data_IF_555568677397
#
_entry.id   IF_555568677397
#
_cell.length_a   1.000
_cell.length_b   1.000
_cell.length_c   1.000
_cell.angle_alpha   90.00
_cell.angle_beta   90.00
_cell.angle_gamma   90.00
#
_symmetry.space_group_name_H-M   'P 1'
#
loop_
_entity.id
_entity.type
_entity.pdbx_description
1 polymer ?
#
# COMPACT_ATOMS: atom_id res chain seq x y z
N UNK A 1 7.68 43.09 -35.63
CA UNK A 1 8.70 42.85 -34.55
C UNK A 1 8.99 42.74 -33.30
N UNK A 2 7.42 43.17 -32.40
CA UNK A 2 7.89 42.75 -30.46
C UNK A 2 6.86 41.15 -30.84
N UNK A 3 6.31 40.54 -31.45
CA UNK A 3 5.96 39.23 -31.39
C UNK A 3 7.02 38.06 -31.46
N UNK A 4 8.00 38.87 -32.13
CA UNK A 4 8.80 37.21 -32.61
C UNK A 4 9.88 37.59 -31.24
N UNK A 5 9.80 38.12 -30.56
CA UNK A 5 11.07 38.50 -29.50
C UNK A 5 10.17 37.62 -28.47
N UNK A 6 9.11 37.29 -28.09
CA UNK A 6 8.09 36.39 -27.51
C UNK A 6 8.08 35.38 -27.32
N UNK A 7 8.15 34.96 -28.56
CA UNK A 7 7.84 33.41 -29.13
C UNK A 7 9.83 32.91 -28.92
N UNK A 8 10.31 33.61 -29.40
CA UNK A 8 12.24 33.61 -28.89
C UNK A 8 12.06 33.06 -27.94
N UNK A 9 11.65 33.72 -26.86
CA UNK A 9 11.94 33.99 -25.25
C UNK A 9 11.12 32.47 -24.42
N UNK A 10 9.94 32.60 -25.17
CA UNK A 10 9.39 31.24 -24.82
C UNK A 10 9.95 30.13 -25.24
N UNK A 11 10.46 29.67 -26.69
CA UNK A 11 11.12 28.78 -27.12
C UNK A 11 12.61 28.33 -26.26
N UNK A 12 13.03 29.07 -26.19
CA UNK A 12 14.25 29.44 -24.80
C UNK A 12 13.97 28.80 -23.64
N UNK A 13 12.53 29.30 -23.37
CA UNK A 13 12.64 28.66 -21.87
C UNK A 13 11.84 27.46 -22.22
N UNK A 14 11.54 27.17 -23.25
CA UNK A 14 11.02 25.35 -22.99
C UNK A 14 12.61 24.26 -23.43
N UNK A 15 13.41 24.90 -24.21
CA UNK A 15 14.67 24.43 -24.62
C UNK A 15 15.45 24.38 -23.32
N UNK A 16 15.27 25.20 -22.32
CA UNK A 16 15.74 25.08 -20.91
C UNK A 16 15.06 24.52 -19.66
N UNK A 17 13.64 24.20 -20.05
CA UNK A 17 13.04 23.50 -19.58
C UNK A 17 13.42 21.83 -19.79
N UNK A 18 13.25 21.40 -21.27
CA UNK A 18 13.91 20.45 -21.54
C UNK A 18 15.36 20.11 -21.48
N UNK A 19 16.07 21.34 -21.39
CA UNK A 19 17.39 20.99 -21.33
C UNK A 19 17.52 20.52 -19.93
N UNK A 20 17.02 21.17 -18.47
CA UNK A 20 17.38 21.23 -17.16
C UNK A 20 16.43 19.64 -17.39
N UNK A 21 15.40 19.22 -17.55
CA UNK A 21 14.31 18.08 -17.65
C UNK A 21 15.19 17.11 -18.25
N UNK A 22 15.84 17.23 -18.89
CA UNK A 22 17.05 15.60 -19.94
C UNK A 22 17.96 15.81 -18.83
N UNK A 23 18.72 17.05 -18.44
CA UNK A 23 20.03 17.27 -17.54
C UNK A 23 19.97 16.55 -15.68
N UNK A 24 18.47 16.89 -15.49
CA UNK A 24 18.04 16.41 -13.90
C UNK A 24 18.06 15.34 -14.26
N UNK A 25 17.07 14.14 -15.49
CA UNK A 25 17.09 13.10 -15.23
C UNK A 25 17.86 12.59 -15.53
N UNK A 26 19.36 12.81 -16.28
CA UNK A 26 20.61 12.51 -16.89
C UNK A 26 21.34 12.74 -15.03
N UNK A 27 21.35 13.11 -15.03
CA UNK A 27 22.13 13.80 -13.54
C UNK A 27 22.01 12.26 -12.40
N UNK A 28 19.88 12.28 -12.53
CA UNK A 28 19.70 11.36 -11.75
C UNK A 28 19.82 10.30 -11.88
N UNK A 29 19.96 9.88 -13.08
CA UNK A 29 20.36 8.20 -13.86
C UNK A 29 21.91 8.42 -13.31
N UNK A 30 22.30 8.91 -13.64
CA UNK A 30 24.28 8.61 -13.53
C UNK A 30 24.39 8.72 -12.08
N UNK A 31 23.98 9.61 -11.18
CA UNK A 31 24.27 9.82 -9.58
C UNK A 31 23.23 8.67 -8.86
N UNK A 32 22.31 7.79 -9.17
CA UNK A 32 21.50 6.80 -8.63
C UNK A 32 22.34 5.00 -8.89
N UNK A 33 23.05 5.17 -9.56
CA UNK A 33 23.74 4.25 -9.65
C UNK A 33 25.10 4.01 -8.94
N UNK A 34 25.32 3.44 -7.61
CA UNK A 34 25.77 2.94 -6.79
C UNK A 34 24.97 1.45 -7.19
N UNK A 35 26.07 0.56 -7.09
CA UNK A 35 25.68 -1.07 -7.06
C UNK A 35 25.87 -1.52 -8.88
N UNK A 36 27.10 -1.25 -9.54
CA UNK A 36 27.31 -2.06 -10.63
C UNK A 36 28.88 -2.98 -10.36
N UNK A 37 28.23 -3.61 -8.92
CA UNK A 37 29.89 -4.83 -8.32
C UNK A 37 28.92 -5.64 -7.25
N UNK A 38 27.78 -5.83 -7.44
CA UNK A 38 27.31 -7.15 -7.56
C UNK A 38 26.95 -8.38 -8.35
N UNK A 39 27.86 -8.90 -9.18
CA UNK A 39 27.74 -9.50 -10.13
C UNK A 39 29.62 -10.25 -10.13
N UNK A 40 30.23 -10.25 -9.24
CA UNK A 40 31.43 -11.31 -9.09
C UNK A 40 31.01 -12.02 -8.10
N UNK A 41 30.47 -13.03 -8.05
CA UNK A 41 30.26 -14.60 -6.87
C UNK A 41 29.00 -15.60 -6.98
N UNK A 42 29.22 -16.57 -7.61
CA UNK A 42 28.76 -17.90 -7.10
C UNK A 42 28.44 -17.48 -5.95
N UNK A 43 27.35 -17.92 -5.21
CA UNK A 43 26.77 -18.51 -3.78
C UNK A 43 25.35 -18.86 -3.61
N UNK A 44 25.46 -20.44 -3.66
CA UNK A 44 24.18 -21.17 -3.48
C UNK A 44 23.46 -20.75 -2.10
N UNK A 45 22.40 -21.65 -2.39
CA UNK A 45 20.67 -21.31 -2.04
C UNK A 45 21.11 -20.90 -0.41
N UNK A 46 21.93 -21.48 0.20
CA UNK A 46 21.38 -22.30 2.09
C UNK A 46 22.25 -21.10 2.90
N UNK A 47 22.85 -19.81 2.62
CA UNK A 47 23.16 -18.75 3.55
C UNK A 47 22.16 -17.47 3.97
N UNK A 48 20.53 -17.63 3.61
CA UNK A 48 20.11 -16.37 3.96
C UNK A 48 19.06 -16.38 4.75
N UNK A 49 19.40 -17.32 6.14
CA UNK A 49 18.97 -17.38 7.60
C UNK A 49 19.26 -16.37 8.46
N UNK A 50 20.66 -15.97 8.17
CA UNK A 50 21.41 -15.44 9.74
C UNK A 50 21.76 -13.96 9.33
N UNK A 51 21.02 -13.16 8.50
CA UNK A 51 21.62 -12.04 8.57
C UNK A 51 20.03 -11.09 8.88
N UNK A 52 19.10 -11.37 10.10
CA UNK A 52 18.21 -10.26 10.19
C UNK A 52 18.18 -10.04 10.96
N UNK A 53 19.33 -9.20 11.50
CA UNK A 53 19.21 -8.53 13.09
C UNK A 53 20.32 -7.45 12.55
N UNK A 54 20.44 -5.96 13.26
CA UNK A 54 21.46 -5.14 12.83
C UNK A 54 21.30 -5.03 11.34
N UNK A 55 20.72 -3.85 10.63
CA UNK A 55 20.91 -2.88 9.72
C UNK A 55 19.79 -2.54 9.51
N UNK A 56 19.31 -0.91 10.78
CA UNK A 56 18.26 -0.34 10.09
C UNK A 56 19.18 1.28 9.70
N UNK A 57 17.95 1.79 8.31
CA UNK A 57 18.43 3.37 8.75
C UNK A 57 19.64 3.78 8.16
N UNK A 58 20.14 3.99 6.76
CA UNK A 58 21.17 5.33 6.57
C UNK A 58 20.87 5.45 5.53
N UNK A 59 19.70 5.84 4.81
CA UNK A 59 19.30 6.80 3.73
C UNK A 59 19.95 8.21 4.04
N UNK A 60 20.53 8.94 3.86
CA UNK A 60 21.03 10.38 4.41
C UNK A 60 20.90 11.37 3.48
N UNK A 61 19.61 11.85 3.34
CA UNK A 61 19.05 12.54 2.43
C UNK A 61 19.51 14.35 3.19
N UNK A 62 20.80 14.49 2.21
CA UNK A 62 21.68 16.09 2.38
C UNK A 62 20.70 16.80 1.88
N UNK A 63 19.82 17.94 2.71
CA UNK A 63 19.53 19.31 1.98
C UNK A 63 18.98 19.85 3.08
N UNK A 64 20.20 20.91 3.34
CA UNK A 64 19.64 22.33 3.68
C UNK A 64 18.59 22.41 4.91
N UNK A 65 18.82 22.83 6.61
CA UNK A 65 18.69 23.46 6.89
C UNK A 65 17.81 23.10 8.35
N UNK A 66 18.00 23.52 9.83
CA UNK A 66 17.29 23.39 11.07
C UNK A 66 17.41 21.63 11.34
N UNK A 67 18.21 21.98 12.40
CA UNK A 67 18.59 20.75 13.28
C UNK A 67 17.63 20.66 14.55
N UNK A 68 16.33 20.38 14.67
CA UNK A 68 15.48 20.28 15.97
C UNK A 68 14.80 19.26 15.58
N UNK A 69 14.38 18.52 16.94
CA UNK A 69 13.85 17.08 17.28
C UNK A 69 14.39 16.01 16.48
N UNK A 70 15.06 15.40 17.02
CA UNK A 70 14.99 13.76 17.17
C UNK A 70 15.32 13.33 18.55
N UNK A 71 14.82 13.72 19.48
CA UNK A 71 14.60 13.05 20.10
C UNK A 71 13.18 13.14 21.05
N UNK A 72 12.23 12.85 20.35
CA UNK A 72 11.09 12.89 20.68
C UNK A 72 9.88 11.77 20.21
N UNK A 73 10.91 10.48 19.98
CA UNK A 73 9.97 9.66 19.29
C UNK A 73 10.10 8.24 20.12
N UNK A 74 10.74 8.06 21.10
CA UNK A 74 10.84 7.20 21.35
C UNK A 74 9.45 6.51 23.03
N UNK A 75 9.11 7.45 23.11
CA UNK A 75 8.20 7.63 24.25
C UNK A 75 6.30 7.57 24.13
N UNK A 76 6.14 7.37 22.38
CA UNK A 76 4.83 7.34 22.28
C UNK A 76 4.09 6.26 21.69
N UNK A 77 4.44 4.93 21.73
CA UNK A 77 4.28 4.06 20.88
C UNK A 77 3.62 2.96 21.63
N UNK A 78 3.28 2.92 22.95
CA UNK A 78 2.43 2.51 23.62
C UNK A 78 1.07 1.85 23.68
N UNK A 79 0.25 4.06 22.93
CA UNK A 79 -1.27 3.67 22.96
C UNK A 79 -1.87 3.89 21.58
N UNK A 80 -0.97 3.12 20.48
CA UNK A 80 -1.48 2.98 18.97
C UNK A 80 -1.95 1.26 18.80
N UNK A 81 -1.45 0.57 19.70
CA UNK A 81 -1.23 -1.44 19.33
C UNK A 81 -2.75 -1.45 19.29
N UNK A 82 -3.90 -0.77 19.48
CA UNK A 82 -5.27 -0.91 19.39
C UNK A 82 -6.10 0.21 18.89
N UNK A 83 -7.15 -0.69 18.45
CA UNK A 83 -8.27 0.36 17.95
C UNK A 83 -9.47 1.12 19.13
N UNK A 84 -9.60 1.98 19.28
CA UNK A 84 -11.11 2.41 19.97
C UNK A 84 -12.04 2.04 19.70
N UNK A 85 -12.18 1.29 20.47
CA UNK A 85 -13.97 0.34 20.41
C UNK A 85 -14.42 0.01 21.58
N UNK A 86 -16.04 0.30 21.67
CA UNK A 86 -16.73 -0.82 22.99
C UNK A 86 -16.18 -1.92 22.98
N UNK A 87 -16.00 -2.64 23.36
CA UNK A 87 -16.33 -4.25 23.95
C UNK A 87 -18.15 -4.80 23.61
N UNK A 88 -18.26 -5.01 22.59
CA UNK A 88 -19.67 -6.00 22.10
C UNK A 88 -19.22 -6.83 21.19
N UNK A 89 -20.20 -7.62 20.97
CA UNK A 89 -20.53 -9.02 20.58
C UNK A 89 -20.22 -8.60 18.71
N UNK A 90 -20.95 -7.59 18.70
CA UNK A 90 -21.34 -7.18 17.02
C UNK A 90 -20.03 -6.12 16.97
N UNK A 91 -19.40 -5.46 17.42
CA UNK A 91 -18.28 -5.06 17.50
C UNK A 91 -16.79 -6.08 16.76
N UNK A 92 -17.37 -6.79 17.72
CA UNK A 92 -16.32 -8.57 17.29
C UNK A 92 -16.56 -8.93 15.85
N UNK A 93 -17.85 -9.03 16.06
CA UNK A 93 -18.18 -9.73 14.51
C UNK A 93 -17.47 -8.64 12.95
N UNK A 94 -17.52 -7.10 13.22
CA UNK A 94 -17.43 -6.25 12.66
C UNK A 94 -15.31 -6.13 12.42
N UNK A 95 -15.08 -6.44 13.46
CA UNK A 95 -13.34 -6.29 13.67
C UNK A 95 -13.07 -7.79 12.69
N UNK A 96 -13.33 -8.88 13.27
CA UNK A 96 -12.71 -10.50 12.93
C UNK A 96 -13.50 -10.30 11.25
N UNK A 97 -14.27 -9.55 10.35
CA UNK A 97 -14.75 -9.06 9.19
C UNK A 97 -13.40 -8.60 8.78
N UNK A 98 -13.06 -7.34 8.99
CA UNK A 98 -11.97 -6.08 8.74
C UNK A 98 -10.46 -7.09 8.93
N UNK A 99 -10.64 -7.93 9.81
CA UNK A 99 -9.59 -8.80 9.70
C UNK A 99 -9.04 -9.56 8.49
N UNK A 100 -10.14 -10.68 8.20
CA UNK A 100 -10.21 -11.40 6.80
C UNK A 100 -10.09 -10.95 5.70
N UNK A 101 -11.02 -9.21 5.76
CA UNK A 101 -10.44 -8.13 4.31
C UNK A 101 -9.26 -7.78 4.50
N UNK A 102 -8.78 -7.80 5.48
CA UNK A 102 -6.56 -7.45 5.34
C UNK A 102 -6.30 -8.39 5.04
N UNK A 103 -6.53 -9.58 5.89
CA UNK A 103 -5.70 -11.45 4.68
C UNK A 103 -6.15 -11.63 3.39
N UNK A 104 -7.14 -10.94 3.19
CA UNK A 104 -7.51 -11.07 1.50
C UNK A 104 -6.56 -9.98 0.53
N UNK A 105 -7.21 -8.53 1.09
CA UNK A 105 -6.36 -7.46 0.77
C UNK A 105 -4.76 -7.47 0.48
N UNK A 106 -4.31 -8.31 1.35
CA UNK A 106 -2.87 -8.77 1.32
C UNK A 106 -2.26 -9.63 0.93
N UNK A 107 -3.21 -10.56 0.67
CA UNK A 107 -2.94 -11.79 -0.66
C UNK A 107 -3.00 -11.32 -2.19
N UNK A 108 -4.08 -10.66 -2.44
CA UNK A 108 -4.54 -9.79 -3.71
C UNK A 108 -3.03 -8.72 -4.12
N UNK A 109 -2.81 -8.14 -3.23
CA UNK A 109 -1.54 -7.29 -3.09
C UNK A 109 -0.03 -7.27 -3.81
N UNK A 110 -0.07 -8.87 -3.15
CA UNK A 110 1.21 -9.44 -2.73
C UNK A 110 1.40 -10.24 -4.57
N UNK A 111 -0.04 -10.72 -4.93
CA UNK A 111 0.17 -11.07 -6.09
C UNK A 111 0.36 -10.46 -7.29
N UNK A 112 0.00 -8.54 -7.33
CA UNK A 112 -0.24 -7.82 -7.76
C UNK A 112 1.54 -7.62 -8.24
N UNK A 113 1.82 -7.22 -6.91
CA UNK A 113 3.04 -6.74 -6.69
C UNK A 113 4.08 -7.67 -7.54
N UNK A 114 4.01 -9.03 -7.55
CA UNK A 114 4.92 -9.96 -7.92
C UNK A 114 4.61 -9.91 -9.30
N UNK A 115 3.51 -9.83 -9.85
CA UNK A 115 2.82 -9.37 -11.56
C UNK A 115 4.15 -8.53 -11.86
N UNK A 116 3.85 -7.20 -11.30
CA UNK A 116 4.46 -5.86 -11.75
C UNK A 116 6.04 -6.33 -11.76
N UNK A 117 6.48 -6.82 -10.43
CA UNK A 117 8.09 -7.15 -10.72
C UNK A 117 8.66 -8.17 -12.08
N UNK A 118 8.10 -8.62 -12.82
CA UNK A 118 7.87 -9.66 -13.60
C UNK A 118 8.12 -8.68 -15.06
N UNK A 119 6.98 -7.70 -14.94
CA UNK A 119 7.05 -6.93 -16.35
C UNK A 119 8.07 -5.67 -16.30
N UNK A 120 8.23 -5.17 -15.04
CA UNK A 120 9.67 -4.25 -14.83
C UNK A 120 10.61 -5.08 -15.13
N UNK A 121 11.35 -6.37 -14.97
CA UNK A 121 12.34 -7.16 -15.40
C UNK A 121 11.84 -7.05 -16.91
N UNK A 122 11.20 -7.40 -17.19
CA UNK A 122 11.47 -7.88 -19.08
C UNK A 122 11.30 -6.25 -19.40
N UNK A 123 10.95 -5.36 -18.77
CA UNK A 123 10.99 -4.31 -19.36
C UNK A 123 12.62 -3.27 -19.12
N UNK A 124 13.03 -3.91 -18.10
CA UNK A 124 14.79 -3.50 -18.25
C UNK A 124 15.54 -4.12 -18.89
N UNK A 125 15.48 -5.45 -18.81
CA UNK A 125 15.91 -6.20 -20.21
C UNK A 125 15.79 -5.53 -21.77
N UNK A 126 14.36 -5.22 -22.31
CA UNK A 126 14.39 -4.43 -23.51
C UNK A 126 15.19 -3.11 -23.54
N UNK A 127 15.07 -2.31 -22.53
CA UNK A 127 15.70 -1.14 -22.19
C UNK A 127 17.21 -1.14 -22.78
N UNK A 128 18.13 -1.97 -22.04
CA UNK A 128 19.55 -2.49 -22.46
C UNK A 128 19.42 -3.31 -23.68
N UNK A 129 19.04 -3.90 -24.03
CA UNK A 129 19.25 -4.18 -25.48
C UNK A 129 18.68 -2.82 -26.77
N UNK A 130 17.56 -1.66 -26.07
CA UNK A 130 17.09 -0.41 -27.27
C UNK A 130 18.56 -0.03 -27.00
N UNK A 131 19.12 0.33 -26.03
CA UNK A 131 20.33 1.04 -25.63
C UNK A 131 21.57 0.66 -26.33
N UNK A 132 21.84 -0.67 -26.57
CA UNK A 132 22.86 -0.67 -27.31
C UNK A 132 22.46 -0.70 -28.86
N UNK A 133 21.14 -0.82 -29.37
CA UNK A 133 20.73 -0.79 -30.86
C UNK A 133 20.98 0.23 -31.30
N UNK A 134 20.52 1.67 -30.18
CA UNK A 134 20.32 3.00 -30.21
C UNK A 134 21.85 3.54 -29.94
N UNK A 135 23.12 3.13 -29.46
CA UNK A 135 24.18 2.95 -29.64
C UNK A 135 24.85 3.28 -30.87
N UNK A 136 24.59 1.74 -31.56
CA UNK A 136 24.58 1.44 -32.88
C UNK A 136 24.20 2.44 -34.07
N UNK A 137 23.09 2.57 -34.09
CA UNK A 137 22.02 3.75 -34.83
C UNK A 137 22.76 4.96 -34.93
N UNK A 138 23.07 5.53 -33.70
CA UNK A 138 23.64 6.94 -33.50
C UNK A 138 25.06 7.10 -34.06
N UNK A 139 25.75 5.75 -33.83
CA UNK A 139 26.98 5.73 -34.06
C UNK A 139 27.01 6.12 -35.95
N UNK A 140 26.49 5.24 -36.66
CA UNK A 140 26.13 5.39 -38.16
C UNK A 140 25.62 6.76 -38.38
N UNK A 141 24.83 7.11 -38.04
CA UNK A 141 23.83 8.46 -38.00
C UNK A 141 24.74 9.53 -38.07
N UNK A 142 26.42 9.61 -36.92
CA UNK A 142 27.29 10.32 -36.85
C UNK A 142 28.22 10.21 -37.81
N UNK A 143 28.48 9.31 -38.43
CA UNK A 143 29.28 8.87 -39.64
C UNK A 143 28.57 9.64 -40.98
N UNK A 144 27.36 9.04 -41.50
CA UNK A 144 26.96 9.73 -42.23
C UNK A 144 26.70 11.17 -42.26
N UNK A 145 26.31 12.11 -41.08
CA UNK A 145 26.34 13.56 -40.97
C UNK A 145 27.68 14.09 -41.50
N UNK A 146 28.97 13.50 -40.92
CA UNK A 146 30.24 13.87 -41.24
C UNK A 146 30.51 13.28 -42.98
N UNK A 147 30.04 12.59 -43.77
CA UNK A 147 30.33 12.46 -45.03
C UNK A 147 29.47 13.67 -45.32
N UNK A 148 28.54 13.59 -45.39
CA UNK A 148 27.45 14.59 -45.71
C UNK A 148 28.19 16.13 -45.77
N UNK A 149 28.64 16.11 -44.17
CA UNK A 149 29.49 17.82 -44.23
C UNK A 149 30.78 18.09 -44.85
N UNK A 150 31.94 16.41 -45.16
CA UNK A 150 32.98 16.44 -46.13
C UNK A 150 32.33 16.89 -47.29
N UNK A 151 31.11 16.61 -47.82
CA UNK A 151 31.24 16.67 -49.54
C UNK A 151 30.13 17.80 -49.80
N UNK A 152 29.45 18.39 -48.88
CA UNK A 152 28.64 19.66 -49.17
C UNK A 152 29.18 20.89 -48.47
N UNK A 153 30.16 20.71 -47.78
CA UNK A 153 30.96 21.62 -47.42
C UNK A 153 30.17 22.80 -45.77
N UNK A 154 30.26 23.59 -45.22
CA UNK A 154 30.03 24.24 -44.17
C UNK A 154 29.00 24.79 -44.58
N UNK A 155 28.14 25.23 -45.37
CA UNK A 155 27.23 26.15 -46.04
C UNK A 155 25.50 25.51 -45.85
N UNK A 156 26.20 24.34 -45.66
CA UNK A 156 25.02 23.33 -45.62
C UNK A 156 24.15 23.38 -44.18
N UNK A 157 25.03 23.74 -43.70
CA UNK A 157 24.01 23.60 -41.68
C UNK A 157 23.58 24.72 -41.50
N UNK A 158 23.60 26.30 -42.54
CA UNK A 158 22.89 27.27 -42.34
C UNK A 158 21.40 27.53 -42.91
N UNK A 159 21.58 26.98 -44.00
CA UNK A 159 20.63 26.31 -44.90
C UNK A 159 19.31 25.49 -44.34
N UNK A 160 20.20 24.81 -43.70
CA UNK A 160 19.00 23.88 -42.79
C UNK A 160 18.56 24.69 -41.90
N UNK A 161 19.13 25.22 -41.14
CA UNK A 161 18.47 25.53 -39.87
C UNK A 161 17.82 26.95 -39.87
N UNK A 162 17.96 27.79 -41.40
CA UNK A 162 17.41 28.68 -41.66
C UNK A 162 15.94 28.42 -42.22
N UNK A 163 15.72 26.85 -43.08
CA UNK A 163 14.46 26.40 -43.63
C UNK A 163 13.58 25.06 -42.69
N UNK A 164 13.74 25.54 -40.78
CA UNK A 164 12.90 24.54 -39.78
C UNK A 164 12.14 25.77 -39.33
N UNK A 165 10.91 25.49 -39.94
CA UNK A 165 9.56 26.30 -39.56
C UNK A 165 8.92 25.17 -39.21
N UNK A 166 8.52 23.75 -39.49
CA UNK A 166 7.62 23.08 -38.74
C UNK A 166 8.17 21.80 -38.54
N UNK A 167 7.53 21.14 -37.60
CA UNK A 167 8.51 19.77 -36.94
C UNK A 167 8.18 18.69 -38.30
N UNK A 168 8.71 17.42 -39.25
CA UNK A 168 8.44 16.72 -39.86
C UNK A 168 7.83 15.17 -39.03
N UNK A 169 8.74 15.39 -37.89
CA UNK A 169 8.14 14.31 -36.98
C UNK A 169 7.73 14.46 -35.56
N UNK A 170 6.25 13.90 -35.31
CA UNK A 170 5.85 14.80 -34.53
C UNK A 170 5.72 13.45 -33.41
N UNK A 171 5.61 13.53 -31.66
CA UNK A 171 5.40 12.00 -31.22
C UNK A 171 4.04 12.32 -30.25
N UNK A 172 2.89 11.05 -30.54
CA UNK A 172 1.86 11.09 -29.89
C UNK A 172 2.06 10.06 -28.55
N UNK A 173 1.16 10.80 -27.74
CA UNK A 173 1.15 9.51 -26.30
C UNK A 173 0.16 8.77 -26.83
N UNK A 174 0.24 7.62 -26.46
CA UNK A 174 -0.62 6.91 -25.83
C UNK A 174 -0.87 5.94 -24.38
N UNK A 175 -1.57 5.69 -23.84
CA UNK A 175 -2.12 5.06 -22.71
C UNK A 175 -1.87 3.01 -22.71
N UNK A 176 -1.03 2.62 -22.37
CA UNK A 176 -1.04 1.46 -22.20
C UNK A 176 -1.06 0.70 -20.69
N UNK A 177 -2.38 -0.48 -20.68
CA UNK A 177 -2.78 -0.92 -19.27
C UNK A 177 -2.12 -1.84 -18.51
N UNK A 178 -1.04 -1.84 -17.93
CA UNK A 178 -0.73 -3.31 -17.48
C UNK A 178 -0.62 -3.71 -15.96
N UNK A 179 -1.53 -4.81 -15.73
CA UNK A 179 -1.62 -5.04 -14.04
C UNK A 179 -2.08 -3.83 -13.10
N UNK A 180 -3.21 -2.67 -14.06
CA UNK A 180 -3.83 -2.19 -13.15
C UNK A 180 -3.11 -0.76 -12.97
N UNK A 181 -2.26 -0.59 -13.46
CA UNK A 181 -0.91 0.56 -13.79
C UNK A 181 -1.38 1.26 -15.33
N UNK A 182 -1.49 2.77 -15.00
CA UNK A 182 -1.53 3.03 -16.83
C UNK A 182 -0.28 3.58 -17.37
N UNK A 183 0.49 2.98 -18.30
CA UNK A 183 1.75 3.53 -18.66
C UNK A 183 1.78 4.29 -19.93
N UNK A 184 2.36 5.43 -20.10
CA UNK A 184 2.69 6.48 -21.07
C UNK A 184 3.73 5.58 -22.13
N UNK A 185 2.85 5.27 -23.70
CA UNK A 185 3.49 4.51 -24.65
C UNK A 185 3.51 6.32 -25.49
N UNK A 186 4.73 6.20 -26.55
CA UNK A 186 5.08 6.78 -27.04
C UNK A 186 4.89 6.51 -28.32
N UNK A 187 4.28 6.94 -29.66
CA UNK A 187 4.05 6.39 -31.18
C UNK A 187 4.66 7.61 -32.12
N UNK A 188 5.47 7.32 -33.21
CA UNK A 188 5.92 8.72 -33.67
C UNK A 188 4.86 8.84 -34.75
N UNK A 189 4.67 9.50 -34.85
CA UNK A 189 3.99 10.43 -36.89
C UNK A 189 4.38 11.17 -37.24
N UNK A 190 4.63 10.68 -38.97
CA UNK A 190 5.09 11.44 -39.78
C UNK A 190 3.90 11.77 -40.38
N UNK A 191 3.77 13.44 -40.18
CA UNK A 191 3.15 14.35 -41.19
C UNK A 191 3.41 14.65 -42.30
N UNK A 192 2.70 14.16 -43.65
CA UNK A 192 3.51 14.29 -44.65
C UNK A 192 3.51 15.56 -45.70
N UNK A 193 4.34 16.08 -44.94
CA UNK A 193 5.04 17.32 -46.14
C UNK A 193 6.64 17.63 -45.87
N UNK A 194 7.28 16.66 -46.84
CA UNK A 194 8.33 17.01 -46.82
C UNK A 194 9.25 18.25 -47.51
N UNK A 195 9.25 19.66 -47.05
CA UNK A 195 9.50 20.41 -47.68
C UNK A 195 10.88 21.20 -47.86
N UNK A 196 11.32 20.12 -47.16
CA UNK A 196 13.36 20.21 -47.40
C UNK A 196 13.80 19.16 -48.32
N UNK A 197 13.04 18.60 -49.35
CA UNK A 197 13.70 17.80 -50.29
C UNK A 197 14.55 18.43 -51.62
N UNK A 198 14.50 19.86 -51.63
CA UNK A 198 15.28 20.54 -52.11
C UNK A 198 16.82 20.90 -51.55
N UNK A 199 17.30 20.67 -50.15
CA UNK A 199 18.27 20.80 -49.71
C UNK A 199 19.51 19.79 -50.49
N UNK A 200 20.79 20.42 -50.93
CA UNK A 200 21.97 19.78 -51.39
C UNK A 200 22.16 19.98 -52.93
N UNK A 201 21.17 20.37 -53.61
CA UNK A 201 20.63 20.87 -55.11
C UNK A 201 22.17 20.88 -55.93
N UNK A 202 23.14 21.81 -54.77
CA UNK A 202 24.32 22.40 -55.68
C UNK A 202 25.59 20.90 -55.84
N UNK A 203 25.63 20.49 -54.34
CA UNK A 203 26.92 19.63 -54.41
C UNK A 203 26.28 18.71 -53.18
N UNK A 204 26.24 17.88 -53.16
CA UNK A 204 26.15 16.42 -51.89
C UNK A 204 24.90 15.67 -51.61
N UNK A 205 23.84 16.09 -52.99
CA UNK A 205 22.22 15.82 -51.65
C UNK A 205 22.19 14.22 -51.64
N UNK A 206 23.05 13.33 -52.46
CA UNK A 206 22.60 12.12 -52.21
C UNK A 206 22.85 11.81 -50.64
N UNK A 207 24.41 12.39 -50.26
CA UNK A 207 24.60 12.58 -48.92
C UNK A 207 23.71 12.73 -48.07
N UNK A 208 23.40 13.97 -48.15
CA UNK A 208 22.11 14.56 -46.98
C UNK A 208 21.15 13.76 -47.16
N UNK A 209 20.63 13.46 -48.43
CA UNK A 209 19.72 12.29 -48.30
C UNK A 209 19.61 10.92 -47.42
N UNK A 210 21.25 10.46 -47.62
CA UNK A 210 21.59 9.44 -46.75
C UNK A 210 21.18 9.79 -45.19
N UNK A 211 21.66 11.00 -44.74
CA UNK A 211 22.17 11.48 -43.23
C UNK A 211 20.91 11.85 -42.88
N UNK A 212 19.58 12.12 -43.44
CA UNK A 212 18.48 12.42 -42.98
C UNK A 212 18.02 10.71 -42.78
N UNK A 213 17.87 10.10 -43.40
CA UNK A 213 17.28 8.84 -43.81
C UNK A 213 17.92 7.94 -42.07
N UNK A 214 18.84 8.37 -42.44
CA UNK A 214 19.73 7.69 -40.79
C UNK A 214 19.42 8.18 -39.48
N UNK A 215 19.37 9.86 -39.50
CA UNK A 215 18.58 10.47 -38.24
C UNK A 215 17.03 10.23 -37.83
N UNK A 216 16.56 9.85 -38.84
CA UNK A 216 15.15 9.34 -39.03
C UNK A 216 15.22 8.34 -38.03
N UNK A 217 15.70 6.96 -38.91
CA UNK A 217 15.60 5.95 -37.92
C UNK A 217 15.93 5.87 -36.57
N UNK A 218 17.32 7.37 -36.40
CA UNK A 218 17.89 6.93 -35.17
C UNK A 218 17.11 7.79 -33.94
N UNK A 219 15.77 8.93 -34.70
CA UNK A 219 14.64 9.12 -33.70
C UNK A 219 13.60 8.11 -33.67
N UNK A 220 13.48 7.48 -34.40
CA UNK A 220 12.31 6.31 -33.95
C UNK A 220 13.11 5.25 -33.26
N UNK A 221 14.34 4.82 -33.27
CA UNK A 221 14.73 4.48 -31.83
C UNK A 221 14.47 4.98 -30.43
N UNK A 222 15.31 6.24 -30.48
CA UNK A 222 14.81 7.15 -29.50
C UNK A 222 13.30 7.19 -28.93
N UNK A 223 12.47 7.54 -29.68
CA UNK A 223 11.31 7.72 -29.50
C UNK A 223 10.90 6.22 -28.19
N UNK A 224 11.33 5.28 -28.97
CA UNK A 224 10.59 4.05 -28.30
C UNK A 224 11.44 3.85 -27.13
N UNK A 225 13.21 4.46 -27.13
CA UNK A 225 14.02 4.39 -25.55
C UNK A 225 13.29 4.97 -24.68
N UNK A 226 12.60 5.99 -25.13
CA UNK A 226 11.86 7.21 -24.27
C UNK A 226 10.57 6.52 -23.67
N UNK A 227 9.85 6.10 -24.44
CA UNK A 227 8.89 5.66 -23.92
C UNK A 227 9.11 4.04 -23.19
N UNK A 228 10.31 3.14 -22.97
CA UNK A 228 10.28 2.52 -22.44
C UNK A 228 11.13 3.07 -20.79
N UNK A 229 11.90 4.12 -20.45
CA UNK A 229 12.18 4.70 -19.67
C UNK A 229 11.31 5.15 -18.94
N UNK A 230 10.51 6.32 -19.40
CA UNK A 230 8.86 7.06 -19.15
C UNK A 230 8.12 5.41 -18.51
N UNK A 231 8.22 4.52 -19.17
CA UNK A 231 7.15 3.39 -18.27
C UNK A 231 7.68 3.04 -17.21
N UNK A 232 9.31 2.56 -17.62
CA UNK A 232 9.98 2.06 -15.69
C UNK A 232 9.79 2.98 -14.80
N UNK A 233 10.19 4.40 -15.01
CA UNK A 233 9.57 5.22 -14.03
C UNK A 233 8.96 5.04 -13.29
N UNK A 234 7.49 5.12 -14.05
CA UNK A 234 5.80 5.12 -13.87
C UNK A 234 6.10 3.59 -12.67
N UNK A 235 6.63 2.60 -13.24
CA UNK A 235 6.03 1.09 -13.05
C UNK A 235 6.94 0.96 -11.77
N UNK A 236 8.47 1.90 -11.67
CA UNK A 236 8.68 1.35 -10.67
C UNK A 236 8.41 2.00 -8.81
N UNK A 237 7.81 3.60 -9.24
CA UNK A 237 6.66 4.11 -8.25
C UNK A 237 5.63 3.26 -7.91
N UNK A 238 5.18 2.96 -8.93
CA UNK A 238 3.92 1.55 -8.92
C UNK A 238 4.38 0.63 -7.60
N UNK A 239 5.22 -0.40 -7.95
CA UNK A 239 5.62 -1.27 -7.17
C UNK A 239 6.24 -0.75 -5.77
N UNK A 240 6.80 0.31 -5.69
CA UNK A 240 7.27 0.99 -4.19
C UNK A 240 6.36 1.05 -3.69
N UNK A 241 5.11 2.14 -3.99
CA UNK A 241 3.76 2.44 -3.64
C UNK A 241 3.03 0.71 -2.85
N UNK A 242 2.81 -0.11 -4.00
CA UNK A 242 2.38 -1.74 -3.34
C UNK A 242 3.10 -2.01 -2.50
N UNK A 243 4.11 -2.26 -2.30
CA UNK A 243 5.34 -3.08 -1.35
C UNK A 243 4.49 -2.38 0.02
N UNK A 244 4.79 -0.74 -0.41
CA UNK A 244 4.41 -0.66 1.35
C UNK A 244 3.94 -0.44 1.49
N UNK A 245 2.42 -0.74 0.84
CA UNK A 245 1.06 -1.21 1.31
C UNK A 245 0.93 -2.83 1.62
N UNK A 246 1.85 -3.01 1.33
CA UNK A 246 1.86 -4.88 1.96
C UNK A 246 2.24 -4.85 2.99
N UNK A 247 3.34 -4.07 3.27
CA UNK A 247 4.25 -4.07 4.62
C UNK A 247 3.32 -3.39 5.73
N UNK A 248 2.41 -2.34 5.26
CA UNK A 248 1.92 -1.43 6.32
C UNK A 248 0.53 -2.67 6.67
N UNK A 249 0.14 -3.26 5.84
CA UNK A 249 -0.92 -4.18 6.27
C UNK A 249 -0.48 -5.43 6.68
N UNK A 250 0.89 -6.17 6.63
CA UNK A 250 1.67 -6.99 7.28
C UNK A 250 2.07 -6.54 9.04
N UNK A 251 2.65 -5.22 9.22
CA UNK A 251 3.85 -4.84 10.46
C UNK A 251 2.42 -3.92 11.05
N UNK A 252 1.34 -3.34 10.75
CA UNK A 252 0.60 -1.88 11.54
C UNK A 252 -0.42 -2.42 11.26
N UNK A 253 -1.64 -2.67 10.20
CA UNK A 253 -3.22 -3.17 10.84
C UNK A 253 -2.99 -4.43 10.88
N UNK A 254 -2.72 -5.48 10.71
CA UNK A 254 -3.34 -7.07 10.96
C UNK A 254 -2.63 -7.12 12.25
N UNK A 255 -1.45 -6.53 13.11
CA UNK A 255 -1.44 -6.36 14.60
C UNK A 255 -2.52 -6.01 15.26
N UNK A 256 -2.46 -5.18 14.69
CA UNK A 256 -3.87 -3.68 15.56
C UNK A 256 -4.70 -4.65 15.87
N UNK A 257 -5.35 -5.31 14.59
CA UNK A 257 -6.89 -5.95 14.55
C UNK A 257 -6.70 -7.24 15.30
N UNK A 258 -5.54 -8.02 15.36
CA UNK A 258 -5.43 -9.21 16.23
C UNK A 258 -5.73 -8.59 17.68
N UNK A 259 -4.45 -7.93 18.35
CA UNK A 259 -4.52 -7.34 19.72
C UNK A 259 -6.24 -6.61 20.26
N UNK A 260 -6.79 -6.16 19.12
CA UNK A 260 -8.18 -5.92 19.35
C UNK A 260 -9.53 -6.60 19.45
N UNK A 261 -9.13 -8.20 18.70
CA UNK A 261 -9.98 -9.07 18.95
C UNK A 261 -9.85 -9.54 20.48
N UNK A 262 -8.46 -9.61 20.61
CA UNK A 262 -8.23 -10.38 21.72
C UNK A 262 -8.50 -9.96 23.11
N UNK A 263 -8.40 -8.43 22.83
CA UNK A 263 -9.35 -7.23 24.15
C UNK A 263 -10.93 -7.57 23.90
N UNK A 264 -11.49 -7.53 23.16
CA UNK A 264 -12.97 -7.72 23.09
C UNK A 264 -13.24 -8.80 23.74
N UNK A 265 -12.76 -10.13 23.22
CA UNK A 265 -12.97 -11.06 23.49
C UNK A 265 -12.36 -11.24 25.15
N UNK A 266 -11.37 -11.31 25.49
CA UNK A 266 -11.58 -10.96 26.74
C UNK A 266 -12.52 -10.34 27.81
N UNK A 267 -12.80 -9.01 27.51
CA UNK A 267 -13.81 -8.14 27.85
C UNK A 267 -14.73 -8.90 28.13
N UNK A 268 -15.33 -9.62 26.81
CA UNK A 268 -16.51 -10.11 27.10
C UNK A 268 -17.10 -11.51 27.38
N UNK A 269 -15.82 -12.20 27.46
CA UNK A 269 -16.01 -13.32 28.46
C UNK A 269 -15.64 -13.30 29.87
N UNK A 270 -15.28 -11.97 30.67
CA UNK A 270 -15.46 -11.31 32.08
C UNK A 270 -17.06 -11.04 32.44
N UNK A 271 -17.58 -9.95 31.39
CA UNK A 271 -18.87 -10.39 31.20
C UNK A 271 -20.14 -11.09 31.43
N UNK A 272 -19.49 -11.93 30.73
CA UNK A 272 -19.80 -13.44 30.86
C UNK A 272 -20.18 -14.15 32.01
N UNK A 273 -18.56 -14.80 32.53
CA UNK A 273 -18.15 -14.61 33.95
C UNK A 273 -18.90 -14.05 34.74
N UNK A 274 -19.00 -12.83 35.64
CA UNK A 274 -19.36 -12.64 36.07
C UNK A 274 -21.47 -12.24 36.03
N UNK A 275 -21.66 -12.51 35.17
CA UNK A 275 -23.24 -13.13 34.75
C UNK A 275 -23.73 -14.56 35.42
N UNK A 276 -22.61 -15.28 34.90
CA UNK A 276 -22.71 -16.65 35.52
C UNK A 276 -22.51 -16.84 37.13
N UNK A 277 -21.97 -16.06 37.61
CA UNK A 277 -21.49 -16.03 39.03
C UNK A 277 -23.03 -15.04 39.61
N UNK A 278 -23.24 -14.10 39.06
CA UNK A 278 -24.74 -13.43 39.39
C UNK A 278 -26.12 -14.99 39.80
N UNK A 279 -26.08 -15.23 38.41
CA UNK A 279 -26.98 -16.28 38.32
C UNK A 279 -27.05 -17.92 39.37
N UNK A 280 -25.44 -17.69 39.09
CA UNK A 280 -25.46 -19.20 40.06
C UNK A 280 -25.73 -18.26 41.57
N UNK A 281 -25.04 -17.30 41.94
CA UNK A 281 -25.86 -16.68 43.33
C UNK A 281 -27.38 -17.22 43.42
N UNK A 282 -28.54 -16.74 42.41
CA UNK A 282 -29.42 -16.27 43.00
C UNK A 282 -30.00 -17.84 42.60
N UNK A 283 -29.53 -18.79 41.65
CA UNK A 283 -30.12 -20.02 41.93
C UNK A 283 -29.57 -21.00 43.25
N UNK A 284 -28.63 -20.58 44.01
CA UNK A 284 -28.05 -21.23 45.41
C UNK A 284 -28.91 -20.67 46.49
N UNK A 285 -30.05 -19.28 46.35
CA UNK A 285 -30.43 -19.13 47.24
C UNK A 285 -31.40 -19.40 47.15
N UNK A 286 -32.25 -19.57 45.54
CA UNK A 286 -33.69 -20.18 45.66
C UNK A 286 -33.85 -21.76 45.77
N UNK A 287 -32.09 -22.21 46.00
CA UNK A 287 -32.74 -23.68 45.85
C UNK A 287 -32.49 -23.82 47.32
N UNK A 288 -31.70 -23.12 48.23
CA UNK A 288 -31.91 -23.08 49.81
C UNK A 288 -33.70 -22.99 49.98
N UNK A 289 -34.11 -21.77 49.13
CA UNK A 289 -35.25 -21.80 50.15
C UNK A 289 -36.49 -22.55 49.61
N UNK A 290 -36.40 -23.14 48.46
CA UNK A 290 -37.35 -24.69 48.35
C UNK A 290 -37.06 -25.55 49.32
N UNK A 291 -35.54 -25.44 49.77
CA UNK A 291 -34.89 -27.00 50.73
C UNK A 291 -35.62 -26.37 52.19
N UNK A 292 -35.39 -25.43 52.14
CA UNK A 292 -36.02 -24.89 53.90
C UNK A 292 -37.85 -24.73 53.63
N UNK A 293 -38.19 -24.13 52.51
CA UNK A 293 -39.80 -24.82 52.24
C UNK A 293 -40.27 -26.36 52.47
N UNK A 294 -38.97 -27.06 51.83
CA UNK A 294 -39.70 -28.38 52.24
C UNK A 294 -39.67 -29.22 53.35
N UNK A 295 -38.58 -28.27 53.87
CA UNK A 295 -38.29 -29.50 55.78
C UNK A 295 -39.31 -28.66 56.15
N UNK A 296 -39.94 -27.18 56.39
CA UNK A 296 -41.16 -26.91 56.73
C UNK A 296 -42.72 -27.98 56.44
N UNK A 297 -42.44 -28.06 55.00
CA UNK A 297 -43.84 -29.01 54.79
C UNK A 297 -44.09 -30.56 55.40
N UNK A 298 -42.83 -31.28 55.09
CA UNK A 298 -42.61 -32.08 56.00
C UNK A 298 -42.89 -31.79 57.95
N UNK A 299 -42.33 -31.19 58.52
CA UNK A 299 -42.86 -30.87 59.54
C UNK A 299 -44.28 -30.77 59.84
N UNK A 300 -44.55 -29.56 59.23
CA UNK A 300 -46.11 -29.63 59.29
C UNK A 300 -47.25 -31.14 58.98
N UNK A 301 -46.39 -31.79 58.59
CA UNK A 301 -46.81 -32.73 57.69
C UNK A 301 -47.02 -34.23 58.62
N UNK A 302 -45.54 -34.38 59.50
CA UNK A 302 -45.35 -34.64 60.72
C UNK A 302 -45.99 -34.44 61.73
N UNK A 303 -46.36 -33.38 62.22
CA UNK A 303 -47.00 -32.93 63.18
C UNK A 303 -48.43 -33.43 63.20
N UNK A 304 -49.17 -33.15 61.65
CA UNK A 304 -50.43 -33.07 61.86
C UNK A 304 -50.99 -35.24 61.95
N UNK A 305 -49.35 -35.99 61.21
CA UNK A 305 -49.89 -37.40 61.64
C UNK A 305 -50.07 -37.62 63.12
N UNK A 306 -48.98 -36.92 64.08
CA UNK A 306 -48.86 -37.41 65.32
C UNK A 306 -50.10 -36.55 65.51
N UNK A 307 -50.76 -35.06 65.34
CA UNK A 307 -52.36 -35.10 65.96
C UNK A 307 -53.58 -35.98 65.44
N UNK A 308 -53.27 -36.77 64.29
CA UNK A 308 -54.55 -37.92 64.06
C UNK A 308 -54.41 -39.25 64.74
N UNK A 309 -52.87 -39.44 64.86
CA UNK A 309 -52.30 -40.89 65.57
C UNK A 309 -52.66 -40.26 67.47
N UNK A 310 -52.46 -39.58 68.17
CA UNK A 310 -53.26 -38.46 69.20
C UNK A 310 -54.24 -38.96 69.67
N UNK A 311 -55.62 -38.47 68.60
CA UNK A 311 -57.25 -38.40 68.07
C UNK A 311 -57.33 -40.08 68.18
N UNK A 312 -56.64 -40.81 67.73
CA UNK A 312 -57.02 -42.24 67.39
C UNK A 312 -56.45 -43.24 68.53
N UNK A 313 -55.72 -42.16 69.35
CA UNK A 313 -55.82 -43.00 70.63
C UNK A 313 -56.19 -41.99 72.04
N UNK A 314 -57.09 -42.00 71.97
CA UNK A 314 -58.24 -41.05 72.80
C UNK A 314 -58.08 -40.85 74.24
N UNK A 315 -57.09 -39.97 74.74
CA UNK A 315 -56.78 -39.31 75.70
C UNK A 315 -57.39 -37.66 76.13
N UNK A 316 -58.67 -37.61 76.79
CA UNK A 316 -58.80 -35.96 76.98
C UNK A 316 -57.93 -35.48 78.06
N UNK A 317 -57.01 -34.47 77.88
CA UNK A 317 -57.22 -33.18 78.41
C UNK A 317 -57.38 -31.65 78.41
N UNK A 318 -58.47 -31.32 78.84
CA UNK A 318 -59.18 -29.94 78.96
C UNK A 318 -57.91 -29.35 79.19
N UNK A 319 -57.51 -28.45 78.44
CA UNK A 319 -57.31 -26.94 78.80
C UNK A 319 -57.38 -25.89 76.96
N UNK A 320 -58.56 -25.49 76.73
CA UNK A 320 -58.10 -23.85 76.34
C UNK A 320 -57.37 -22.80 76.68
N UNK A 321 -56.28 -22.91 76.16
CA UNK A 321 -55.25 -21.72 76.29
C UNK A 321 -54.72 -20.39 74.96
N UNK A 322 -55.57 -19.47 74.52
CA UNK A 322 -54.65 -18.37 73.78
C UNK A 322 -53.05 -18.68 73.30
N UNK A 323 -53.72 -18.77 72.02
CA UNK A 323 -51.86 -18.81 71.41
C UNK A 323 -52.67 -17.67 69.86
N UNK A 324 -53.55 -17.05 69.78
CA UNK A 324 -53.22 -16.12 68.92
C UNK A 324 -53.05 -14.71 69.17
N UNK A 325 -51.66 -14.64 69.60
CA UNK A 325 -50.83 -13.25 69.53
C UNK A 325 -49.20 -13.66 69.08
N UNK A 326 -48.95 -13.48 68.17
CA UNK A 326 -47.10 -13.05 68.29
C UNK A 326 -46.81 -13.99 66.33
N UNK A 327 -46.39 -12.99 65.45
CA UNK A 327 -46.19 -13.11 64.59
C UNK A 327 -46.24 -12.34 63.16
N UNK A 328 -46.76 -11.00 63.52
CA UNK A 328 -46.22 -9.67 62.40
C UNK A 328 -45.17 -9.29 62.65
N UNK A 329 -44.14 -9.43 62.52
CA UNK A 329 -42.86 -8.95 62.41
C UNK A 329 -43.47 -8.69 60.79
N UNK A 330 -42.94 -8.02 60.34
CA UNK A 330 -42.94 -6.92 59.33
C UNK A 330 -41.41 -6.99 59.19
N UNK A 331 -41.60 -7.87 58.56
CA UNK A 331 -39.68 -7.44 58.13
C UNK A 331 -39.65 -6.30 56.77
N UNK A 332 -39.82 -4.94 57.60
CA UNK A 332 -38.74 -3.95 56.19
C UNK A 332 -37.43 -4.10 56.08
N UNK A 333 -37.47 -5.14 55.25
CA UNK A 333 -36.42 -5.38 54.48
C UNK A 333 -36.32 -4.37 53.05
N UNK A 334 -36.18 -3.24 53.60
CA UNK A 334 -35.20 -2.57 51.96
C UNK A 334 -34.81 -3.02 51.44
N UNK A 335 -34.98 -3.63 50.87
CA UNK A 335 -33.87 -4.32 49.18
C UNK A 335 -34.09 -3.27 48.35
N UNK A 336 -32.92 -2.17 47.94
CA UNK A 336 -32.94 -0.64 47.01
C UNK A 336 -33.86 0.32 46.88
#
# INVERSE_FOLDING_TARGET
MSVFRVLIHNLNLLILILTYTIRFSVYQVLFSLPDLDLFRGQRSPSDLRKQRSSDGDLYRCYHGGSLVCFSIFDKMSSQSQRLNVVPTVTMLGVVKARLVGATRGHALLKKKSDALTVQFRQILKKIVSTKESMGEVMKTSSFALTEAKYVAGENIKHIVLENVQNASIKVRSRQENIAGVKLPKFEYFTEGETKNDLTGLARGGQQVQACRAAYVKSIEVLVELASLQTSFLTLDVAIKTTNRRVNALENVVKPRLENTITYIKGELDELEREDFFRLKKIQGYKKREIERQLASAKQFSEDQLAEKVSLQRGISVNSAHNFLSGGMQKDEDIIF
#
